data_IF_422963032398
#
_entry.id   IF_422963032398
#
_cell.length_a   1.000
_cell.length_b   1.000
_cell.length_c   1.000
_cell.angle_alpha   90.00
_cell.angle_beta   90.00
_cell.angle_gamma   90.00
#
_symmetry.space_group_name_H-M   'P 1'
#
loop_
_entity.id
_entity.type
_entity.pdbx_description
1 polymer ?
#
# COMPACT_ATOMS: atom_id res chain seq x y z
N UNK A 1 4.80 -11.95 14.67
CA UNK A 1 4.62 -12.84 13.22
C UNK A 1 4.00 -14.18 13.21
N UNK A 2 4.12 -15.28 13.69
CA UNK A 2 3.12 -16.39 13.66
C UNK A 2 2.62 -17.08 14.71
N UNK A 3 2.32 -15.44 15.43
CA UNK A 3 1.14 -15.50 16.35
C UNK A 3 -0.38 -15.06 15.47
N UNK A 4 0.12 -14.18 14.56
CA UNK A 4 -0.98 -13.33 14.10
C UNK A 4 -1.10 -14.44 12.30
N UNK A 5 -0.48 -15.03 11.57
CA UNK A 5 -0.85 -16.17 10.96
C UNK A 5 -1.47 -17.25 11.83
N UNK A 6 -1.37 -17.63 12.82
CA UNK A 6 -2.18 -18.39 14.01
C UNK A 6 -3.55 -18.21 14.06
N UNK A 7 -3.87 -17.04 14.19
CA UNK A 7 -4.85 -16.28 14.19
C UNK A 7 -5.49 -16.38 13.02
N UNK A 8 -5.43 -16.20 12.03
CA UNK A 8 -6.16 -15.79 10.55
C UNK A 8 -6.27 -17.45 10.28
N UNK A 9 -5.04 -18.51 10.20
CA UNK A 9 -5.27 -19.74 10.18
C UNK A 9 -6.52 -20.28 10.83
N UNK A 10 -7.11 -19.93 11.71
CA UNK A 10 -7.90 -21.01 12.86
C UNK A 10 -9.38 -19.99 12.60
N UNK A 11 -9.32 -18.33 12.01
CA UNK A 11 -10.58 -17.56 11.65
C UNK A 11 -11.23 -18.45 10.23
N UNK A 12 -10.48 -19.23 9.27
CA UNK A 12 -10.65 -19.80 8.22
C UNK A 12 -11.31 -20.96 8.30
N UNK A 13 -10.64 -21.91 9.47
CA UNK A 13 -11.36 -23.36 9.47
C UNK A 13 -13.02 -23.13 10.23
N UNK A 14 -13.05 -21.55 11.15
CA UNK A 14 -14.91 -21.95 11.70
C UNK A 14 -15.44 -21.35 10.48
N UNK A 15 -15.02 -20.27 9.26
CA UNK A 15 -15.94 -19.84 8.57
C UNK A 15 -16.87 -20.61 7.47
N UNK A 16 -15.89 -22.24 7.55
CA UNK A 16 -16.35 -23.06 6.89
C UNK A 16 -17.84 -23.60 7.21
N UNK A 17 -18.13 -23.30 8.21
CA UNK A 17 -19.67 -24.18 9.44
C UNK A 17 -20.57 -23.31 8.51
N UNK A 18 -20.70 -22.08 7.86
CA UNK A 18 -21.60 -21.27 8.00
C UNK A 18 -21.93 -20.82 6.24
N UNK A 19 -22.77 -21.25 5.02
CA UNK A 19 -23.37 -21.20 3.89
C UNK A 19 -22.37 -19.62 3.53
N UNK A 20 -21.95 -19.78 2.07
CA UNK A 20 -21.70 -18.98 1.22
C UNK A 20 -20.35 -17.72 2.12
N UNK A 21 -19.92 -18.09 3.02
CA UNK A 21 -18.58 -17.12 3.22
C UNK A 21 -17.20 -17.32 2.72
N UNK A 22 -16.72 -16.61 2.01
CA UNK A 22 -15.61 -17.20 1.15
C UNK A 22 -14.52 -16.06 1.62
N UNK A 23 -13.44 -17.11 2.30
CA UNK A 23 -12.33 -16.29 2.45
C UNK A 23 -11.37 -16.19 0.82
N UNK A 24 -10.70 -14.54 1.04
CA UNK A 24 -10.11 -14.61 -0.58
C UNK A 24 -8.77 -14.17 0.04
N UNK A 25 -7.36 -14.74 -0.93
CA UNK A 25 -6.12 -14.16 -0.95
C UNK A 25 -5.81 -13.55 -2.42
N UNK A 26 -5.64 -12.36 -2.61
CA UNK A 26 -5.46 -11.65 -3.81
C UNK A 26 -4.06 -11.05 -3.69
N UNK A 27 -3.61 -11.01 -5.38
CA UNK A 27 -2.10 -10.81 -6.03
C UNK A 27 -2.80 -9.61 -6.72
N UNK A 28 -1.98 -8.46 -6.34
CA UNK A 28 -1.85 -7.34 -7.71
C UNK A 28 -1.10 -6.61 -7.90
N UNK A 29 -0.58 -6.22 -9.25
CA UNK A 29 0.33 -4.94 -9.40
C UNK A 29 -0.14 -4.23 -10.86
N UNK A 30 0.54 -2.59 -10.47
CA UNK A 30 -0.02 -1.95 -11.47
C UNK A 30 0.60 -0.75 -11.59
N UNK A 31 0.25 0.34 -11.89
CA UNK A 31 0.70 2.11 -12.02
C UNK A 31 0.53 2.79 -10.35
N UNK A 32 1.10 3.27 -10.18
CA UNK A 32 1.43 3.76 -8.85
C UNK A 32 1.65 5.36 -8.94
N UNK A 33 0.95 6.67 -8.16
CA UNK A 33 1.17 7.92 -8.31
C UNK A 33 1.76 8.37 -6.71
N UNK A 34 3.10 8.95 -6.17
CA UNK A 34 3.20 9.66 -5.16
C UNK A 34 2.76 10.55 -4.72
N UNK A 35 1.85 10.78 -4.07
CA UNK A 35 1.25 12.15 -4.09
C UNK A 35 1.84 12.78 -3.05
N UNK A 36 2.80 12.69 -1.98
CA UNK A 36 3.78 13.08 -0.86
C UNK A 36 4.67 14.15 -1.53
N UNK A 37 5.23 14.75 -0.34
CA UNK A 37 6.45 15.45 -0.34
C UNK A 37 7.49 14.91 -0.44
N UNK A 38 8.39 15.58 -1.50
CA UNK A 38 9.55 15.09 -2.04
C UNK A 38 10.70 15.67 -1.14
N UNK A 39 10.94 14.61 -0.19
CA UNK A 39 12.17 15.26 0.61
C UNK A 39 13.78 15.23 -0.01
N UNK A 40 14.06 16.76 -0.08
CA UNK A 40 15.39 16.94 -0.02
C UNK A 40 15.64 16.79 -1.52
N UNK A 41 14.38 17.20 -2.52
CA UNK A 41 14.81 17.05 -3.74
C UNK A 41 14.01 18.15 -4.21
N UNK A 42 14.69 19.69 -3.76
CA UNK A 42 14.11 20.56 -4.01
C UNK A 42 14.56 21.52 -4.95
N UNK A 43 15.53 21.31 -5.42
CA UNK A 43 16.61 21.90 -6.23
C UNK A 43 16.42 21.24 -7.75
N UNK A 44 15.30 20.07 -7.84
CA UNK A 44 15.27 19.41 -9.11
C UNK A 44 13.98 20.25 -10.07
N UNK A 45 13.90 20.51 -11.30
CA UNK A 45 13.15 20.35 -12.56
C UNK A 45 11.60 20.12 -11.77
N UNK A 46 10.62 20.68 -12.30
CA UNK A 46 9.33 20.34 -12.12
C UNK A 46 8.40 19.22 -12.91
N UNK A 47 9.34 19.16 -13.85
CA UNK A 47 9.84 17.69 -14.79
C UNK A 47 10.35 16.38 -14.47
N UNK A 48 11.34 16.72 -13.69
CA UNK A 48 11.81 15.78 -13.05
C UNK A 48 11.08 15.05 -11.84
N UNK A 49 10.89 16.34 -11.01
CA UNK A 49 9.73 15.63 -9.99
C UNK A 49 8.30 14.89 -10.26
N UNK A 50 8.08 15.54 -11.67
CA UNK A 50 6.55 14.95 -11.60
C UNK A 50 6.83 13.86 -12.36
N UNK A 51 7.75 13.26 -13.36
CA UNK A 51 8.67 11.55 -13.31
C UNK A 51 8.77 10.78 -12.19
N UNK A 52 9.15 11.41 -11.22
CA UNK A 52 9.42 10.51 -10.02
C UNK A 52 8.17 10.72 -9.19
N UNK A 53 7.30 10.93 -9.65
CA UNK A 53 5.82 10.80 -8.73
C UNK A 53 5.48 9.83 -9.43
N UNK A 54 5.78 9.02 -10.82
CA UNK A 54 5.22 7.95 -11.05
C UNK A 54 5.73 6.80 -11.01
N UNK A 55 5.51 5.91 -10.78
CA UNK A 55 5.56 4.41 -10.70
C UNK A 55 5.16 3.20 -10.88
N UNK A 56 5.39 2.44 -9.94
CA UNK A 56 4.53 0.92 -9.83
C UNK A 56 3.94 0.24 -7.93
N UNK A 57 2.92 -0.07 -7.98
CA UNK A 57 3.13 -0.51 -6.83
C UNK A 57 2.36 -2.03 -6.81
N UNK A 58 2.66 -2.78 -6.01
CA UNK A 58 2.21 -4.48 -5.84
C UNK A 58 1.59 -4.36 -4.67
N UNK A 59 0.53 -5.42 -4.35
CA UNK A 59 0.21 -5.73 -3.04
C UNK A 59 -0.34 -7.59 -3.05
N UNK A 60 -0.47 -7.83 -1.55
CA UNK A 60 -0.67 -8.32 -1.52
C UNK A 60 -2.11 -9.04 -0.24
N UNK A 61 -2.91 -9.26 -0.30
CA UNK A 61 -4.15 -9.42 0.48
C UNK A 61 -4.67 -10.59 0.63
N UNK A 62 -5.27 -11.03 2.18
CA UNK A 62 -6.25 -11.85 2.57
C UNK A 62 -7.32 -10.94 3.32
N UNK A 63 -8.32 -11.29 2.67
CA UNK A 63 -9.92 -11.01 3.33
C UNK A 63 -10.88 -12.31 3.88
N UNK A 64 -11.16 -12.41 4.93
CA UNK A 64 -12.06 -13.61 5.46
C UNK A 64 -13.81 -12.71 5.70
N UNK A 65 -14.59 -13.00 4.90
CA UNK A 65 -15.81 -12.85 5.20
C UNK A 65 -16.35 -13.10 6.65
N UNK A 66 -16.79 -12.35 7.36
CA UNK A 66 -17.24 -12.98 8.61
C UNK A 66 -18.82 -12.59 9.19
N UNK A 67 -19.68 -11.88 8.60
CA UNK A 67 -20.99 -11.80 8.45
C UNK A 67 -21.79 -11.11 7.37
N UNK A 68 -22.73 -11.24 7.13
CA UNK A 68 -23.98 -10.55 6.04
C UNK A 68 -24.20 -11.43 4.40
N UNK A 69 -25.49 -11.17 3.69
CA UNK A 69 -26.01 -12.04 2.90
C UNK A 69 -25.60 -11.04 1.77
N UNK A 70 -26.18 -9.98 1.79
CA UNK A 70 -25.88 -8.83 0.39
C UNK A 70 -24.82 -8.18 0.16
N UNK A 71 -24.61 -7.50 1.25
CA UNK A 71 -23.62 -6.91 2.26
C UNK A 71 -22.97 -7.93 2.85
N UNK A 72 -21.31 -8.24 2.70
CA UNK A 72 -20.53 -8.72 3.55
C UNK A 72 -19.46 -8.46 4.06
N UNK A 73 -19.52 -8.47 5.73
CA UNK A 73 -18.41 -7.27 6.33
C UNK A 73 -17.07 -8.39 6.41
N UNK A 74 -16.25 -8.05 6.35
CA UNK A 74 -14.77 -8.89 6.32
C UNK A 74 -13.69 -8.47 6.92
N UNK A 75 -13.15 -9.19 7.61
CA UNK A 75 -11.59 -8.63 8.35
C UNK A 75 -10.10 -9.34 7.20
N UNK A 76 -9.21 -8.80 7.59
CA UNK A 76 -8.46 -9.46 6.85
C UNK A 76 -6.90 -8.72 7.31
N UNK A 77 -5.65 -8.72 6.16
CA UNK A 77 -4.56 -8.06 6.31
C UNK A 77 -4.15 -7.72 4.86
N UNK A 78 -3.51 -6.36 4.50
CA UNK A 78 -2.76 -5.85 3.71
C UNK A 78 -1.24 -5.68 3.79
N UNK A 79 -0.59 -6.22 2.69
CA UNK A 79 0.81 -5.64 2.30
C UNK A 79 1.00 -5.28 1.51
N UNK A 80 1.36 -3.59 1.00
CA UNK A 80 1.37 -3.36 -0.04
C UNK A 80 3.37 -3.01 -0.18
N UNK A 81 3.54 -2.58 -1.91
CA UNK A 81 4.72 -2.14 -1.90
C UNK A 81 4.94 -1.44 -3.00
N UNK A 82 5.60 -0.75 -3.05
CA UNK A 82 5.73 0.62 -4.10
C UNK A 82 7.40 0.87 -4.59
N UNK A 83 7.26 1.45 -5.42
CA UNK A 83 8.67 1.40 -6.05
C UNK A 83 8.56 3.07 -7.22
N UNK A 84 9.16 4.06 -6.83
CA UNK A 84 9.28 5.37 -7.69
C UNK A 84 10.59 5.67 -8.13
N UNK A 85 11.27 5.65 -9.43
CA UNK A 85 12.56 5.76 -9.81
C UNK A 85 12.67 7.12 -10.63
N UNK A 86 13.78 7.62 -10.67
CA UNK A 86 14.03 8.66 -11.96
C UNK A 86 15.74 8.83 -12.22
N UNK A 87 16.20 9.46 -13.03
CA UNK A 87 17.42 9.31 -13.08
C UNK A 87 17.95 11.12 -13.99
N UNK A 88 18.95 11.47 -13.60
CA UNK A 88 19.27 12.81 -14.01
C UNK A 88 21.18 12.82 -13.92
N UNK A 89 21.22 13.74 -15.01
CA UNK A 89 22.90 13.70 -15.13
C UNK A 89 23.83 13.44 -14.05
N UNK A 90 23.71 14.13 -12.39
CA UNK A 90 24.70 13.96 -11.44
C UNK A 90 23.94 12.63 -10.69
N UNK A 91 23.29 11.86 -10.50
CA UNK A 91 22.78 10.70 -10.30
C UNK A 91 20.76 9.89 -10.48
N UNK A 92 20.58 9.24 -9.34
CA UNK A 92 19.57 9.34 -9.22
C UNK A 92 18.72 8.73 -8.00
N UNK A 93 17.12 9.23 -8.08
CA UNK A 93 16.48 8.89 -6.73
C UNK A 93 15.74 8.00 -6.92
N UNK A 94 15.52 7.14 -5.68
CA UNK A 94 14.72 5.87 -5.77
C UNK A 94 13.76 6.07 -4.60
N UNK A 95 12.20 6.13 -4.50
CA UNK A 95 11.54 6.13 -3.39
C UNK A 95 11.34 4.60 -3.55
N UNK A 96 11.10 4.18 -2.28
CA UNK A 96 10.18 2.92 -1.91
C UNK A 96 9.82 2.83 -0.60
N UNK A 97 8.68 2.55 -0.84
CA UNK A 97 7.71 2.31 0.22
C UNK A 97 6.88 1.02 0.51
N UNK A 98 6.68 0.87 1.59
CA UNK A 98 5.91 -0.39 2.22
C UNK A 98 4.80 -0.23 3.47
N UNK A 99 3.69 -0.63 3.09
CA UNK A 99 2.80 -0.54 4.16
C UNK A 99 2.09 -1.68 4.71
N UNK A 100 1.46 -1.89 6.09
CA UNK A 100 1.21 -3.48 6.27
C UNK A 100 -0.06 -2.62 7.14
N UNK A 101 -1.38 -3.30 7.02
CA UNK A 101 -2.14 -3.28 8.00
C UNK A 101 -3.25 -4.12 8.39
N UNK A 102 -4.04 -4.74 9.00
CA UNK A 102 -5.32 -5.15 9.06
C UNK A 102 -5.97 -4.34 8.74
N UNK A 103 -7.12 -5.13 8.06
CA UNK A 103 -8.06 -4.51 6.84
C UNK A 103 -9.66 -5.07 7.62
N UNK A 104 -10.32 -4.14 7.39
CA UNK A 104 -11.87 -4.67 7.66
C UNK A 104 -12.74 -3.70 6.07
N UNK A 105 -13.48 -4.73 5.64
CA UNK A 105 -13.96 -4.78 4.60
C UNK A 105 -15.69 -4.91 4.05
N UNK A 106 -16.12 -4.08 3.27
CA UNK A 106 -17.47 -4.12 2.86
C UNK A 106 -18.06 -4.63 1.62
N UNK A 107 -18.58 -6.02 1.24
CA UNK A 107 -18.29 -6.46 -0.07
C UNK A 107 -19.47 -6.93 -0.01
N UNK A 108 -19.94 -5.84 -1.60
CA UNK A 108 -21.44 -6.27 -2.46
C UNK A 108 -21.17 -7.82 -3.31
N UNK A 109 -21.55 -8.86 -3.39
CA UNK A 109 -21.67 -9.87 -3.75
C UNK A 109 -23.05 -10.15 -4.71
N UNK A 110 -22.95 -10.00 -6.32
CA UNK A 110 -23.62 -10.26 -7.09
C UNK A 110 -22.54 -11.85 -8.00
N UNK A 111 -23.78 -12.34 -8.87
CA UNK A 111 -23.55 -13.72 -9.65
C UNK A 111 -22.34 -13.75 -10.37
N UNK A 112 -21.91 -12.77 -11.07
CA UNK A 112 -20.54 -12.46 -12.14
C UNK A 112 -19.37 -11.41 -11.29
N UNK A 113 -20.04 -10.56 -10.71
CA UNK A 113 -18.96 -9.64 -10.04
C UNK A 113 -19.06 -9.21 -8.56
N UNK A 114 -18.12 -8.62 -8.08
CA UNK A 114 -18.26 -8.36 -6.56
C UNK A 114 -17.68 -6.76 -6.54
N UNK A 115 -18.37 -6.08 -5.81
CA UNK A 115 -18.06 -4.79 -5.59
C UNK A 115 -17.01 -5.16 -3.72
N UNK A 116 -16.03 -4.45 -3.40
CA UNK A 116 -15.71 -4.07 -2.54
C UNK A 116 -15.18 -2.90 -2.28
N UNK A 117 -15.45 -2.11 -0.51
CA UNK A 117 -14.74 -1.14 -0.07
C UNK A 117 -13.81 -1.54 0.95
N UNK A 118 -12.66 -1.69 0.79
CA UNK A 118 -11.59 -1.87 2.58
C UNK A 118 -10.91 -0.88 2.78
N UNK A 119 -10.57 -0.72 4.25
CA UNK A 119 -10.05 0.22 4.72
C UNK A 119 -8.97 -0.17 6.11
N UNK A 120 -7.85 0.34 6.58
CA UNK A 120 -7.24 -0.17 7.74
C UNK A 120 -6.07 0.93 8.45
N UNK A 121 -5.45 0.84 9.49
CA UNK A 121 -4.28 1.84 10.27
C UNK A 121 -3.61 0.46 10.13
N UNK A 122 -2.54 1.21 9.59
CA UNK A 122 -1.27 0.23 9.88
C UNK A 122 -0.14 0.75 9.68
N UNK A 123 1.25 0.66 9.55
CA UNK A 123 2.57 0.92 9.60
C UNK A 123 2.92 1.23 8.00
N UNK A 124 3.82 2.37 7.63
CA UNK A 124 4.11 2.59 6.48
C UNK A 124 5.58 2.68 6.88
N UNK A 125 7.05 2.54 6.31
CA UNK A 125 8.45 2.31 6.07
C UNK A 125 8.60 3.25 4.78
N UNK A 126 9.16 4.23 4.66
CA UNK A 126 9.67 5.15 3.80
C UNK A 126 11.15 5.20 3.13
N UNK A 127 11.74 4.50 2.29
CA UNK A 127 12.91 4.78 2.11
C UNK A 127 13.10 5.65 0.66
N UNK A 128 13.96 6.59 0.96
CA UNK A 128 14.43 7.14 -0.20
C UNK A 128 16.23 7.03 -0.54
N UNK A 129 16.12 6.63 -1.52
CA UNK A 129 17.87 6.36 -1.89
C UNK A 129 17.66 7.13 -3.14
N UNK A 130 19.16 8.33 -2.67
CA UNK A 130 19.42 8.97 -3.98
C UNK A 130 20.93 9.28 -3.90
N UNK A 131 21.32 9.89 -4.83
CA UNK A 131 23.09 10.31 -4.82
C UNK A 131 22.54 12.23 -5.23
N UNK A 132 23.32 12.45 -4.13
CA UNK A 132 23.68 13.89 -4.24
C UNK A 132 24.82 14.75 -4.50
N UNK A 133 25.55 14.88 -5.52
CA UNK A 133 27.10 15.17 -5.91
C UNK A 133 27.67 13.65 -6.04
N UNK A 134 26.92 12.74 -6.61
CA UNK A 134 28.13 11.55 -6.31
C UNK A 134 27.75 10.54 -5.56
N UNK A 135 27.43 11.38 -4.05
CA UNK A 135 27.47 10.58 -2.85
C UNK A 135 26.27 10.06 -2.31
N UNK A 136 26.01 9.08 -1.77
CA UNK A 136 24.95 8.38 -1.61
C UNK A 136 24.11 9.14 0.17
N UNK A 137 22.90 9.32 -0.20
CA UNK A 137 22.29 9.72 0.80
C UNK A 137 20.59 8.79 0.65
N UNK A 138 20.22 8.12 1.97
CA UNK A 138 19.40 8.09 2.56
C UNK A 138 18.55 8.62 3.25
N UNK A 139 17.12 8.86 2.83
CA UNK A 139 15.84 9.10 4.05
C UNK A 139 14.95 8.09 4.40
N UNK A 140 15.03 8.37 5.66
CA UNK A 140 14.04 7.08 6.08
C UNK A 140 13.27 7.48 7.37
N UNK A 141 12.11 6.95 7.20
CA UNK A 141 10.76 7.43 7.88
C UNK A 141 9.76 6.04 7.99
N UNK A 142 9.02 5.87 9.34
CA UNK A 142 8.42 4.81 9.92
C UNK A 142 6.78 5.21 10.52
N UNK A 143 6.08 5.55 9.85
CA UNK A 143 5.06 6.22 10.64
C UNK A 143 3.68 5.34 10.05
N UNK A 144 2.37 5.63 11.49
CA UNK A 144 1.37 5.02 10.93
C UNK A 144 0.71 5.48 9.85
N UNK A 145 -0.19 5.02 9.16
CA UNK A 145 -0.68 5.36 7.88
C UNK A 145 -2.02 4.72 7.81
N UNK A 146 -3.01 4.96 7.35
CA UNK A 146 -4.01 4.69 6.67
C UNK A 146 -4.43 4.85 5.22
N UNK A 147 -5.21 3.06 5.09
CA UNK A 147 -5.69 3.16 3.27
C UNK A 147 -7.38 3.56 3.72
N UNK A 148 -7.62 3.59 2.21
CA UNK A 148 -8.74 3.14 1.53
C UNK A 148 -9.03 2.64 0.46
N UNK A 149 -9.35 1.78 0.25
CA UNK A 149 -9.05 0.39 -1.51
C UNK A 149 -10.48 0.63 -1.72
N UNK A 150 -11.13 0.74 -3.26
CA UNK A 150 -11.90 0.34 -3.74
C UNK A 150 -12.15 -0.70 -4.52
N UNK A 151 -12.31 -2.28 -5.07
CA UNK A 151 -11.77 -3.17 -5.86
C UNK A 151 -13.31 -3.60 -6.46
N UNK A 152 -13.02 -3.53 -7.66
CA UNK A 152 -13.73 -4.63 -8.50
C UNK A 152 -13.16 -5.92 -9.05
N UNK A 153 -14.17 -7.18 -8.62
CA UNK A 153 -13.62 -8.08 -9.39
C UNK A 153 -14.67 -9.01 -10.19
N UNK A 154 -14.46 -9.29 -11.16
CA UNK A 154 -15.00 -10.17 -12.13
C UNK A 154 -14.89 -11.79 -11.98
N UNK A 155 -15.62 -12.94 -11.40
CA UNK A 155 -15.51 -14.07 -11.66
C UNK A 155 -15.33 -15.37 -12.52
N UNK A 156 -13.93 -15.48 -12.47
CA UNK A 156 -13.58 -15.88 -13.77
C UNK A 156 -14.20 -17.67 -13.80
N UNK A 157 -13.76 -18.23 -12.41
CA UNK A 157 -14.64 -19.50 -11.98
C UNK A 157 -15.25 -19.85 -10.47
N UNK A 158 -15.45 -20.66 -10.28
CA UNK A 158 -15.82 -20.76 -8.63
C UNK A 158 -14.95 -20.36 -7.68
N UNK A 159 -13.83 -20.56 -7.83
CA UNK A 159 -12.35 -19.86 -7.02
C UNK A 159 -11.38 -18.84 -7.59
N UNK A 160 -11.71 -18.25 -8.78
CA UNK A 160 -10.44 -17.28 -9.62
C UNK A 160 -11.42 -16.62 -9.98
N UNK A 161 -11.20 -15.08 -9.74
CA UNK A 161 -11.07 -14.08 -10.44
C UNK A 161 -10.46 -13.36 -10.29
N UNK A 162 -10.68 -12.28 -11.55
CA UNK A 162 -9.92 -11.34 -12.25
C UNK A 162 -10.45 -9.59 -11.31
N UNK A 163 -9.85 -8.93 -10.80
CA UNK A 163 -9.89 -7.76 -10.18
C UNK A 163 -8.94 -6.54 -10.60
N UNK A 164 -9.86 -5.73 -10.48
CA UNK A 164 -9.16 -3.89 -10.16
C UNK A 164 -9.18 -3.28 -9.43
N UNK A 165 -8.00 -2.85 -8.76
CA UNK A 165 -8.07 -2.19 -6.88
C UNK A 165 -7.57 -0.47 -7.33
N UNK A 166 -8.18 0.21 -6.66
CA UNK A 166 -7.89 1.31 -6.28
C UNK A 166 -7.51 1.30 -4.91
N UNK A 167 -6.53 2.08 -4.71
CA UNK A 167 -5.89 1.85 -3.10
C UNK A 167 -5.31 3.23 -3.25
N UNK A 168 -5.95 4.62 -2.35
CA UNK A 168 -5.46 5.51 -1.65
C UNK A 168 -4.95 5.36 -0.24
N UNK A 169 -3.57 5.95 0.10
CA UNK A 169 -2.66 5.50 1.42
C UNK A 169 -2.16 7.02 1.47
N UNK A 170 -2.39 7.04 2.92
CA UNK A 170 -2.47 8.03 3.20
C UNK A 170 -1.36 8.24 4.67
N UNK A 171 -0.36 9.31 5.15
CA UNK A 171 0.40 9.33 6.62
C UNK A 171 0.74 10.76 6.26
N UNK A 172 1.15 11.33 8.06
CA UNK A 172 1.50 12.41 8.23
C UNK A 172 2.62 12.18 8.85
N UNK A 173 4.04 13.16 8.86
CA UNK A 173 5.26 13.49 9.66
C UNK A 173 5.80 14.26 9.77
N UNK A 174 6.36 14.43 11.09
CA UNK A 174 6.30 15.73 11.50
C UNK A 174 8.34 15.42 11.78
N UNK A 175 8.68 14.12 11.79
CA UNK A 175 10.22 13.88 11.61
C UNK A 175 10.57 13.13 10.53
N UNK A 176 11.86 12.93 10.28
CA UNK A 176 12.50 12.14 9.41
C UNK A 176 13.57 11.87 9.31
N UNK A 177 14.35 10.84 9.04
CA UNK A 177 16.22 10.44 9.54
C UNK A 177 16.42 10.77 7.87
N UNK A 178 17.93 11.65 7.80
CA UNK A 178 18.90 11.70 6.97
C UNK A 178 20.22 11.15 7.14
N UNK A 179 20.73 10.08 6.18
CA UNK A 179 22.10 9.48 6.68
C UNK A 179 22.75 10.23 5.21
N UNK A 180 23.55 10.80 4.90
CA UNK A 180 24.59 11.23 3.99
C UNK A 180 26.21 10.98 4.38
N UNK A 181 26.39 10.38 3.58
CA UNK A 181 27.56 9.72 3.77
C UNK A 181 27.99 8.91 4.50
N UNK A 182 28.27 9.63 6.45
CA UNK A 182 28.44 8.32 7.17
C UNK A 182 28.01 9.34 8.45
N UNK A 183 27.53 10.56 8.35
CA UNK A 183 26.67 10.98 9.48
C UNK A 183 25.38 10.87 9.26
N UNK A 184 24.53 10.65 10.02
CA UNK A 184 23.52 10.72 10.61
C UNK A 184 22.53 11.68 11.37
N UNK A 185 21.44 11.93 10.86
CA UNK A 185 20.83 13.19 11.53
C UNK A 185 19.06 13.01 11.53
N UNK A 186 18.31 13.64 12.44
CA UNK A 186 16.82 13.66 12.21
C UNK A 186 17.00 15.31 11.98
N UNK A 187 15.72 15.19 11.35
CA UNK A 187 15.16 16.57 10.38
C UNK A 187 13.82 16.70 11.17
N UNK A 188 13.56 18.02 11.75
CA UNK A 188 12.32 18.45 12.25
C UNK A 188 11.72 18.94 10.85
N UNK A 189 10.61 18.34 10.55
CA UNK A 189 9.93 19.64 9.41
C UNK A 189 9.58 20.89 10.49
N UNK A 190 9.36 22.12 9.27
CA UNK A 190 9.53 23.23 9.97
C UNK A 190 8.11 23.62 10.19
N UNK A 191 8.08 24.18 11.29
CA UNK A 191 6.60 24.29 12.08
C UNK A 191 5.51 24.57 11.31
N UNK A 192 5.91 25.11 9.76
CA UNK A 192 4.12 25.21 9.05
C UNK A 192 3.32 24.12 8.07
N UNK A 193 4.10 23.25 8.22
CA UNK A 193 3.58 21.82 7.67
C UNK A 193 3.88 20.74 8.25
N UNK A 194 3.16 19.76 8.69
CA UNK A 194 2.94 18.53 8.64
C UNK A 194 3.33 17.85 7.40
N UNK A 195 4.19 16.99 7.17
CA UNK A 195 4.98 16.47 6.05
C UNK A 195 4.20 15.19 5.40
N UNK A 196 2.92 15.49 3.83
CA UNK A 196 2.16 14.48 4.16
C UNK A 196 2.82 13.50 3.16
N UNK A 197 2.72 12.61 2.90
CA UNK A 197 3.18 11.28 2.54
C UNK A 197 2.31 10.33 1.78
N UNK A 198 1.78 10.22 0.92
CA UNK A 198 0.56 9.73 0.24
C UNK A 198 1.07 9.47 -1.12
N UNK A 199 -0.02 8.59 -1.48
CA UNK A 199 -0.13 7.23 -3.14
C UNK A 199 -1.47 7.00 -3.01
N UNK A 200 -1.85 7.14 -4.45
CA UNK A 200 -2.43 6.47 -5.05
C UNK A 200 -2.10 5.37 -6.21
N UNK A 201 -2.92 3.93 -6.02
CA UNK A 201 -2.42 3.19 -7.11
C UNK A 201 -3.44 2.56 -8.16
N UNK A 202 -3.35 2.62 -8.76
CA UNK A 202 -4.37 1.33 -9.62
C UNK A 202 -3.63 0.37 -10.22
N UNK A 203 -4.20 -0.93 -8.99
CA UNK A 203 -3.38 -2.62 -9.68
C UNK A 203 -4.86 -2.85 -10.09
N UNK A 204 -3.85 -4.13 -10.53
CA UNK A 204 -5.24 -5.65 -11.41
C UNK A 204 -4.15 -6.76 -10.89
N UNK A 205 -5.51 -7.70 -10.74
CA UNK A 205 -4.37 -8.74 -10.61
C UNK A 205 -5.82 -9.88 -10.32
N UNK A 206 -5.58 -10.75 -9.81
CA UNK A 206 -5.93 -12.01 -9.52
C UNK A 206 -6.74 -12.54 -7.78
N UNK A 207 -7.50 -13.20 -7.68
CA UNK A 207 -8.03 -13.64 -6.38
C UNK A 207 -8.37 -14.93 -6.53
N UNK A 208 -8.12 -15.55 -5.42
CA UNK A 208 -8.49 -16.81 -5.03
C UNK A 208 -9.23 -16.96 -4.17
N UNK A 209 -10.93 -17.56 -4.25
CA UNK A 209 -11.51 -18.12 -3.29
C UNK A 209 -11.07 -19.35 -2.37
N UNK A 210 -11.69 -19.56 -1.19
CA UNK A 210 -11.53 -20.41 -0.57
C UNK A 210 -13.20 -20.85 -0.57
#
# INVERSE_FOLDING_TARGET
LCFLVGVLLTTSLYAQSAGDKRSSFSVHAGPSWYLGQLMGITDRSDAYRSDLRKGVAWDVSYLAQVAGRKFQFGVGALYQGSSYKNTHDTGADKILMHYMAPQISLTMVKKHYQLQLAGGIGYQFYKDKSKVYGKPRDVSMDKLAGNLALSGEYFLTSHWGASARLNWLASSTETYSVKYHDEKWNVENPKTGTGYFGQLSLVFGLNYHF
#
